data_IF_820926122311
#
_entry.id   IF_820926122311
#
_cell.length_a   1.000
_cell.length_b   1.000
_cell.length_c   1.000
_cell.angle_alpha   90.00
_cell.angle_beta   90.00
_cell.angle_gamma   90.00
#
_symmetry.space_group_name_H-M   'P 1'
#
loop_
_entity.id
_entity.type
_entity.pdbx_description
1 polymer ?
#
# COMPACT_ATOMS: atom_id res chain seq x y z
N UNK A 1 -4.38 7.28 16.36
CA UNK A 1 -5.07 8.98 15.82
C UNK A 1 -4.04 9.86 15.91
N UNK A 2 -3.15 10.05 14.65
CA UNK A 2 -2.23 11.51 14.86
C UNK A 2 -2.64 12.21 14.37
N UNK A 3 -2.86 13.54 15.48
CA UNK A 3 -3.09 14.45 15.45
C UNK A 3 -2.58 15.14 14.68
N UNK A 4 -2.51 15.88 13.32
CA UNK A 4 -2.38 16.38 12.56
C UNK A 4 -2.07 18.11 12.80
N UNK A 5 -0.72 18.61 13.14
CA UNK A 5 -0.79 20.15 13.55
C UNK A 5 -1.57 20.74 12.65
N UNK A 6 -2.18 21.54 12.82
CA UNK A 6 -3.01 22.54 11.68
C UNK A 6 -2.50 23.95 11.93
N UNK A 7 -2.55 24.47 10.99
CA UNK A 7 -2.33 25.99 10.43
C UNK A 7 -2.79 26.85 11.21
N UNK A 8 -2.63 27.53 11.70
CA UNK A 8 -3.26 28.72 12.26
C UNK A 8 -3.71 30.17 11.85
N UNK A 9 -2.65 30.42 10.65
CA UNK A 9 -3.02 31.46 9.50
C UNK A 9 -3.58 30.94 8.27
N UNK A 10 -4.10 31.64 7.62
CA UNK A 10 -4.75 30.80 6.25
C UNK A 10 -4.00 31.93 5.71
N UNK A 11 -3.00 32.52 5.84
CA UNK A 11 -1.46 33.41 4.98
C UNK A 11 -0.82 31.82 5.08
N UNK A 12 -0.38 31.55 6.33
CA UNK A 12 0.46 29.98 5.98
C UNK A 12 -0.01 29.02 4.89
N UNK A 13 -1.22 28.54 5.14
CA UNK A 13 -1.86 28.11 4.17
C UNK A 13 -2.13 28.12 2.80
N UNK A 14 -2.31 29.61 2.49
CA UNK A 14 -2.56 30.30 0.72
C UNK A 14 -0.58 29.91 0.73
N UNK A 15 0.48 30.20 1.38
CA UNK A 15 1.49 29.96 0.55
C UNK A 15 1.71 28.06 0.24
N UNK A 16 1.05 27.51 1.15
CA UNK A 16 1.43 26.14 0.75
C UNK A 16 0.85 25.96 -0.67
N UNK A 17 -0.51 26.42 -0.47
CA UNK A 17 -1.38 26.22 -1.89
C UNK A 17 -0.09 27.47 -3.00
N UNK A 18 0.11 28.49 -3.08
CA UNK A 18 0.42 28.80 -4.08
C UNK A 18 1.90 28.29 -4.40
N UNK A 19 2.60 27.67 -3.80
CA UNK A 19 4.12 26.70 -3.78
C UNK A 19 3.57 25.37 -4.60
N UNK A 20 2.86 24.77 -3.72
CA UNK A 20 2.46 23.15 -4.87
C UNK A 20 1.34 23.73 -5.67
N UNK A 21 0.51 24.89 -6.01
CA UNK A 21 -0.29 24.77 -7.37
C UNK A 21 0.36 25.82 -8.77
N UNK A 22 1.80 26.25 -8.34
CA UNK A 22 2.78 26.75 -8.88
C UNK A 22 1.92 28.34 -9.05
N UNK A 23 1.23 28.59 -8.94
CA UNK A 23 0.66 29.82 -8.69
C UNK A 23 0.44 30.91 -7.86
N UNK A 24 1.04 32.27 -8.23
CA UNK A 24 0.84 33.17 -7.65
C UNK A 24 -0.33 34.39 -7.23
N UNK A 25 -0.31 34.82 -6.19
CA UNK A 25 -0.96 35.92 -5.54
C UNK A 25 -2.58 35.74 -5.35
N UNK A 26 -2.81 34.48 -4.95
CA UNK A 26 -3.44 33.52 -4.54
C UNK A 26 -3.95 33.91 -3.13
N UNK A 27 -3.41 35.05 -2.47
CA UNK A 27 -3.78 35.67 -1.01
C UNK A 27 -4.86 37.10 -1.67
N UNK A 28 -5.40 37.47 -2.78
CA UNK A 28 -5.81 37.95 -3.41
C UNK A 28 -7.35 37.17 -4.33
N UNK A 29 -7.13 35.97 -4.24
CA UNK A 29 -8.24 35.31 -4.90
C UNK A 29 -8.89 34.99 -3.74
N UNK A 30 -10.55 35.26 -3.77
CA UNK A 30 -11.54 34.98 -2.82
C UNK A 30 -11.17 33.75 -2.61
N UNK A 31 -11.83 32.84 -4.05
CA UNK A 31 -11.96 31.64 -3.80
C UNK A 31 -10.82 30.61 -3.38
N UNK A 32 -9.58 31.57 -3.29
CA UNK A 32 -8.29 30.67 -3.12
C UNK A 32 -8.39 30.94 -1.88
N UNK A 33 -8.81 31.93 -1.52
CA UNK A 33 -8.87 32.15 0.23
C UNK A 33 -9.99 31.62 1.02
N UNK A 34 -11.24 30.74 0.49
CA UNK A 34 -12.39 30.32 0.73
C UNK A 34 -11.50 28.72 0.83
N UNK A 35 -11.01 28.57 -0.29
CA UNK A 35 -10.59 26.72 -0.62
C UNK A 35 -9.15 26.85 0.80
N UNK A 36 -8.63 27.35 1.15
CA UNK A 36 -7.81 27.70 2.25
C UNK A 36 -8.49 27.25 3.22
N UNK A 37 -9.59 28.55 3.59
CA UNK A 37 -10.28 27.84 4.99
C UNK A 37 -11.29 26.59 5.03
N UNK A 38 -11.18 26.37 4.19
CA UNK A 38 -12.33 24.85 3.66
C UNK A 38 -11.46 23.50 3.97
N UNK A 39 -10.04 23.75 3.50
CA UNK A 39 -9.25 22.71 4.27
C UNK A 39 -8.61 22.75 5.61
N UNK A 40 -8.81 23.56 6.25
CA UNK A 40 -9.06 23.80 7.61
C UNK A 40 -7.69 23.78 8.38
N UNK A 41 -6.56 24.22 7.35
CA UNK A 41 -5.20 24.74 7.25
C UNK A 41 -4.46 23.23 7.54
N UNK A 42 -4.86 22.26 7.08
CA UNK A 42 -3.96 20.77 7.29
C UNK A 42 -3.09 20.86 5.93
N UNK A 43 -1.73 20.85 6.22
CA UNK A 43 -1.34 21.12 5.26
C UNK A 43 -0.70 20.07 3.92
N UNK A 44 -1.11 18.73 4.56
CA UNK A 44 -1.29 17.83 3.57
C UNK A 44 -2.48 18.11 3.08
N UNK A 45 -3.62 18.09 3.45
CA UNK A 45 -4.54 18.68 2.34
C UNK A 45 -4.29 19.46 1.37
N UNK A 46 -3.90 20.98 1.83
CA UNK A 46 -3.14 21.87 1.04
C UNK A 46 -1.98 21.43 0.16
N UNK A 47 -1.63 20.77 0.43
CA UNK A 47 -0.41 20.16 -0.91
C UNK A 47 -0.93 19.47 -1.78
N UNK A 48 -2.03 18.59 -1.54
CA UNK A 48 -2.45 17.44 -2.44
C UNK A 48 -3.57 18.48 -3.43
N UNK A 49 -4.39 19.62 -2.92
CA UNK A 49 -5.09 20.22 -3.49
C UNK A 49 -4.15 21.26 -4.78
N UNK A 50 -3.60 22.21 -3.96
CA UNK A 50 -2.39 22.89 -4.95
C UNK A 50 -2.03 21.86 -5.97
N UNK A 51 -1.27 20.39 -5.83
CA UNK A 51 -0.59 19.64 -6.72
C UNK A 51 -2.00 19.26 -7.73
N UNK A 52 -3.26 19.00 -7.62
CA UNK A 52 -4.00 18.94 -8.06
C UNK A 52 -4.56 20.48 -9.23
N UNK A 53 -4.18 21.06 -8.27
CA UNK A 53 -4.76 22.79 -9.37
C UNK A 53 -3.48 22.88 -10.32
N UNK A 54 -2.44 22.65 -10.14
CA UNK A 54 -1.27 22.29 -10.89
C UNK A 54 -1.35 21.59 -12.21
N UNK A 55 -1.81 20.29 -12.18
CA UNK A 55 -1.99 19.06 -13.12
C UNK A 55 -2.94 19.45 -13.73
N UNK A 56 -3.99 20.22 -13.14
CA UNK A 56 -5.71 20.03 -13.93
C UNK A 56 -5.69 21.91 -13.88
N UNK A 57 -6.14 21.69 -15.35
CA UNK A 57 -6.29 23.34 -16.15
C UNK A 57 -7.98 23.83 -15.46
N UNK A 58 -8.04 24.17 -13.95
CA UNK A 58 -8.98 24.79 -13.35
C UNK A 58 -8.64 25.57 -12.55
N UNK A 59 -9.72 26.25 -12.20
CA UNK A 59 -10.10 27.41 -11.41
C UNK A 59 -10.21 26.68 -9.40
N UNK A 60 -9.47 27.92 -8.83
CA UNK A 60 -9.97 27.56 -7.24
C UNK A 60 -11.44 27.35 -6.78
N UNK A 61 -12.43 27.71 -7.77
CA UNK A 61 -14.02 27.80 -7.32
C UNK A 61 -14.41 26.60 -8.15
N UNK A 62 -13.92 26.10 -9.35
CA UNK A 62 -14.45 24.74 -9.73
C UNK A 62 -13.77 23.82 -8.73
N UNK A 63 -12.36 23.87 -8.07
CA UNK A 63 -11.88 22.93 -7.60
C UNK A 63 -12.99 23.08 -6.01
N UNK A 64 -13.33 23.91 -5.31
CA UNK A 64 -14.45 24.07 -4.65
C UNK A 64 -15.54 23.46 -4.41
N UNK A 65 -16.12 23.67 -5.44
CA UNK A 65 -17.26 22.78 -6.19
C UNK A 65 -17.15 21.18 -6.41
N UNK A 66 -16.16 20.62 -7.00
CA UNK A 66 -15.42 19.54 -6.78
C UNK A 66 -15.18 18.42 -5.59
N UNK A 67 -14.88 19.36 -4.91
CA UNK A 67 -14.33 19.10 -3.51
C UNK A 67 -16.08 19.10 -2.45
N UNK A 68 -17.17 19.50 -2.67
CA UNK A 68 -18.15 20.36 -2.04
C UNK A 68 -19.51 18.69 -2.60
N UNK A 69 -19.30 18.22 -3.99
CA UNK A 69 -19.58 17.12 -4.53
C UNK A 69 -18.88 15.67 -4.26
N UNK A 70 -17.40 15.70 -4.12
CA UNK A 70 -17.22 14.10 -3.28
C UNK A 70 -17.43 14.18 -2.20
N UNK A 71 -17.42 15.32 -1.00
CA UNK A 71 -18.27 15.14 0.27
C UNK A 71 -19.48 14.72 0.16
N UNK A 72 -20.51 14.81 -0.38
CA UNK A 72 -21.60 14.64 -0.48
C UNK A 72 -21.86 13.15 -0.58
N UNK A 73 -20.44 12.91 -2.16
CA UNK A 73 -20.59 10.99 -2.12
C UNK A 73 -19.94 10.34 -1.15
N UNK A 74 -19.08 10.91 -0.27
CA UNK A 74 -18.71 9.75 0.77
C UNK A 74 -19.41 10.09 1.74
N UNK A 75 -20.36 11.03 2.14
CA UNK A 75 -21.45 10.41 3.46
C UNK A 75 -22.51 9.84 2.45
N UNK A 76 -22.48 9.58 1.13
CA UNK A 76 -23.82 8.52 1.01
C UNK A 76 -23.23 7.32 1.02
N UNK A 77 -21.70 6.86 0.75
CA UNK A 77 -21.51 5.78 0.60
C UNK A 77 -20.20 5.39 1.79
N UNK A 78 -20.31 6.35 2.77
CA UNK A 78 -19.51 5.81 3.87
C UNK A 78 -19.68 7.09 5.14
N UNK A 79 -21.50 6.55 5.45
CA UNK A 79 -22.26 7.31 6.78
C UNK A 79 -21.27 7.36 8.07
N UNK A 80 -20.37 6.37 8.11
CA UNK A 80 -19.65 5.67 9.25
C UNK A 80 -18.52 6.92 9.45
N UNK A 81 -18.03 6.99 8.59
CA UNK A 81 -16.20 7.57 8.53
C UNK A 81 -16.47 9.39 8.85
N UNK A 82 -18.00 9.77 9.44
CA UNK A 82 -17.77 11.50 10.10
C UNK A 82 -17.33 11.87 10.84
N UNK A 83 -16.30 11.03 11.27
CA UNK A 83 -15.36 11.64 12.70
C UNK A 83 -14.19 11.92 12.28
N UNK A 84 -14.33 11.50 10.95
CA UNK A 84 -12.98 12.28 10.54
C UNK A 84 -12.28 13.38 9.55
N UNK A 85 -11.19 13.95 9.61
CA UNK A 85 -11.22 15.44 8.97
C UNK A 85 -12.04 15.30 7.59
N UNK A 86 -12.98 15.94 7.58
CA UNK A 86 -13.67 16.53 5.86
C UNK A 86 -12.87 16.57 4.81
N UNK A 87 -12.01 17.47 4.90
CA UNK A 87 -11.02 17.98 4.22
C UNK A 87 -9.77 17.05 3.23
N UNK A 88 -9.56 16.11 4.11
CA UNK A 88 -8.57 15.13 3.09
C UNK A 88 -9.31 14.07 2.56
N UNK A 89 -10.50 13.40 3.17
CA UNK A 89 -11.33 12.84 1.91
C UNK A 89 -11.30 13.12 1.12
N UNK A 90 -12.10 14.15 0.91
CA UNK A 90 -13.01 14.89 -0.15
C UNK A 90 -11.58 15.58 -0.97
N UNK A 91 -10.67 15.82 -0.84
CA UNK A 91 -9.40 16.40 -1.51
C UNK A 91 -8.66 15.08 -2.29
N UNK A 92 -8.22 13.88 -1.73
CA UNK A 92 -8.12 12.57 -2.07
C UNK A 92 -8.67 12.19 -2.97
N UNK A 93 -10.10 12.29 -2.39
CA UNK A 93 -10.99 11.72 -3.67
C UNK A 93 -11.02 12.33 -5.20
N UNK A 94 -11.41 13.49 -5.24
CA UNK A 94 -10.91 14.50 -6.16
C UNK A 94 -9.73 14.11 -6.87
N UNK A 95 -8.78 14.05 -6.60
CA UNK A 95 -7.67 13.31 -7.14
C UNK A 95 -7.32 12.14 -7.20
N UNK A 96 -7.87 11.19 -6.71
CA UNK A 96 -7.97 9.84 -7.32
C UNK A 96 -8.73 9.43 -8.51
N UNK A 97 -10.21 10.53 -8.80
CA UNK A 97 -10.86 10.45 -10.07
C UNK A 97 -10.38 10.96 -10.68
N UNK A 98 -9.66 11.74 -11.07
CA UNK A 98 -8.74 12.34 -11.99
C UNK A 98 -7.79 11.36 -12.09
N UNK A 99 -6.64 10.37 -11.10
CA UNK A 99 -6.02 9.83 -11.53
C UNK A 99 -6.36 8.51 -12.19
N UNK A 100 -7.40 7.87 -12.20
CA UNK A 100 -7.92 7.14 -12.47
C UNK A 100 -9.08 7.28 -13.70
N UNK A 101 -8.78 8.59 -14.04
CA UNK A 101 -9.32 8.84 -15.61
C UNK A 101 -8.43 8.88 -16.39
N UNK A 102 -6.68 9.58 -16.02
CA UNK A 102 -5.66 9.21 -16.91
C UNK A 102 -5.06 7.76 -16.60
N UNK A 103 -4.82 7.29 -15.56
CA UNK A 103 -4.36 5.88 -16.01
C UNK A 103 -5.22 4.61 -14.65
N UNK A 104 -5.61 4.08 -15.54
CA UNK A 104 -6.55 2.98 -14.23
C UNK A 104 -5.41 2.08 -13.45
N UNK A 105 -4.36 1.77 -14.09
CA UNK A 105 -2.91 1.49 -13.41
C UNK A 105 -3.19 1.65 -12.15
N UNK A 106 -2.34 3.35 -12.19
CA UNK A 106 -2.64 4.13 -10.91
C UNK A 106 -3.39 4.22 -10.15
N UNK A 107 -4.51 4.04 -10.52
CA UNK A 107 -5.70 3.90 -9.48
C UNK A 107 -5.46 2.68 -9.24
N UNK A 108 -5.79 1.71 -9.20
CA UNK A 108 -5.40 0.16 -9.19
C UNK A 108 -4.68 -0.19 -7.92
N UNK A 109 -3.13 0.45 -8.62
CA UNK A 109 -1.74 0.31 -7.61
C UNK A 109 -2.61 1.00 -5.82
N UNK A 110 -3.04 1.99 -5.74
CA UNK A 110 -3.00 2.76 -4.63
C UNK A 110 -4.37 1.96 -4.20
N UNK A 111 -5.31 1.30 -5.05
CA UNK A 111 -6.09 0.43 -4.04
C UNK A 111 -5.31 -0.91 -3.79
N UNK A 112 -4.08 -1.83 -4.21
CA UNK A 112 -3.79 -2.79 -3.81
C UNK A 112 -2.42 -2.22 -2.70
N UNK A 113 -2.08 -0.59 -2.59
CA UNK A 113 -1.36 -0.75 -1.83
C UNK A 113 -2.02 -0.51 -0.38
N UNK A 114 -3.37 -0.24 -0.18
CA UNK A 114 -4.04 -0.46 1.00
C UNK A 114 -4.03 -1.98 1.69
N UNK A 115 -3.20 -2.92 1.49
CA UNK A 115 -2.73 -4.15 1.86
C UNK A 115 -1.32 -4.28 1.85
N UNK A 116 -0.59 -3.30 1.39
CA UNK A 116 1.10 -3.21 1.84
C UNK A 116 1.07 -2.26 3.47
N UNK A 117 2.39 -2.50 3.36
CA UNK A 117 2.98 -0.90 4.30
C UNK A 117 2.70 0.10 3.61
N UNK A 118 2.28 1.09 4.58
CA UNK A 118 2.03 2.79 4.02
C UNK A 118 3.76 3.21 3.45
N UNK A 119 4.77 2.42 4.31
CA UNK A 119 6.00 3.04 3.72
C UNK A 119 6.91 1.62 2.59
N UNK A 120 8.15 2.31 1.79
CA UNK A 120 9.10 1.28 1.12
C UNK A 120 8.34 0.54 0.37
N UNK A 121 7.36 1.10 -0.66
CA UNK A 121 6.88 -0.03 -1.82
C UNK A 121 8.20 0.23 -3.11
N UNK A 122 8.38 -0.40 -3.54
CA UNK A 122 9.14 -0.51 -4.54
C UNK A 122 9.03 -1.22 -5.53
N UNK A 123 9.86 -1.42 -6.77
CA UNK A 123 9.81 -1.86 -8.24
C UNK A 123 10.13 -3.62 -8.39
N UNK A 124 10.89 -4.33 -7.62
CA UNK A 124 11.28 -5.11 -7.98
C UNK A 124 10.13 -5.96 -6.50
N UNK A 125 9.81 -5.64 -5.54
CA UNK A 125 8.57 -6.51 -4.99
C UNK A 125 7.06 -6.65 -5.79
N UNK A 126 6.95 -5.35 -6.55
CA UNK A 126 5.71 -5.47 -7.58
C UNK A 126 5.68 -6.09 -8.34
N UNK A 127 6.82 -6.36 -9.47
CA UNK A 127 7.38 -6.85 -10.33
C UNK A 127 7.15 -8.55 -10.27
N UNK A 128 7.39 -9.37 -9.23
CA UNK A 128 7.58 -10.48 -9.32
C UNK A 128 6.26 -11.38 -8.94
N UNK A 129 5.69 -10.29 -8.17
CA UNK A 129 3.90 -10.75 -8.54
C UNK A 129 3.08 -10.47 -9.35
N UNK A 130 4.03 -9.21 -10.08
CA UNK A 130 2.98 -9.01 -11.65
C UNK A 130 3.13 -10.18 -11.78
N UNK A 131 4.06 -10.66 -12.51
CA UNK A 131 4.19 -12.03 -13.57
C UNK A 131 3.46 -12.77 -13.48
N UNK A 132 2.69 -13.38 -12.67
CA UNK A 132 1.67 -13.88 -12.64
C UNK A 132 0.49 -13.44 -11.55
N UNK A 133 0.72 -12.27 -12.03
CA UNK A 133 -1.00 -11.12 -11.47
C UNK A 133 -1.71 -10.74 -12.24
N UNK A 134 -2.81 -9.89 -11.87
CA UNK A 134 -3.52 -9.05 -12.85
C UNK A 134 -2.95 -8.20 -14.07
N UNK A 135 -3.86 -8.08 -15.25
CA UNK A 135 -2.87 -7.83 -16.27
C UNK A 135 -2.68 -6.26 -16.27
N UNK A 136 -2.63 -5.63 -15.65
CA UNK A 136 -3.04 -4.19 -14.81
C UNK A 136 -1.85 -3.80 -14.21
N UNK A 137 -1.74 -4.74 -13.33
CA UNK A 137 -0.39 -5.54 -12.69
C UNK A 137 0.91 -5.38 -13.40
N UNK A 138 0.94 -6.32 -14.18
CA UNK A 138 1.57 -6.50 -15.26
C UNK A 138 2.02 -5.34 -16.22
N UNK A 139 0.96 -4.87 -17.17
CA UNK A 139 1.33 -3.33 -17.57
C UNK A 139 2.31 -2.24 -16.59
N UNK A 140 2.21 -2.19 -15.41
CA UNK A 140 2.59 -0.97 -14.54
C UNK A 140 3.98 -1.80 -14.35
N UNK A 141 4.67 -3.13 -14.35
CA UNK A 141 5.88 -3.53 -14.01
C UNK A 141 6.30 -4.55 -15.06
N UNK A 142 5.93 -4.34 -16.19
CA UNK A 142 6.73 -4.51 -17.34
C UNK A 142 8.32 -4.01 -17.78
N UNK A 143 8.02 -2.96 -17.18
CA UNK A 143 9.73 -2.23 -17.12
C UNK A 143 9.63 -1.24 -15.98
N UNK A 144 10.98 -0.64 -15.68
CA UNK A 144 10.85 0.12 -14.65
C UNK A 144 10.82 1.96 -14.58
N UNK A 145 10.63 1.47 -16.62
CA UNK A 145 10.15 3.15 -16.98
C UNK A 145 8.76 3.59 -17.03
N UNK A 146 7.89 1.75 -17.04
CA UNK A 146 6.27 2.49 -16.90
C UNK A 146 6.09 1.95 -15.49
N UNK A 147 6.91 1.60 -14.44
CA UNK A 147 6.56 1.68 -12.95
C UNK A 147 7.11 3.04 -12.60
N UNK A 148 7.83 3.83 -13.07
CA UNK A 148 8.37 5.46 -12.71
C UNK A 148 7.41 6.30 -13.46
N UNK A 149 6.84 6.20 -14.47
CA UNK A 149 5.60 6.89 -14.73
C UNK A 149 4.64 6.73 -14.29
N UNK A 150 4.34 5.64 -13.98
CA UNK A 150 2.97 5.18 -12.87
C UNK A 150 3.10 5.74 -11.29
N UNK A 151 4.46 5.90 -10.84
CA UNK A 151 4.60 6.86 -9.44
C UNK A 151 4.68 7.99 -9.72
N UNK A 152 5.53 8.48 -10.91
CA UNK A 152 5.95 9.73 -11.14
C UNK A 152 3.79 10.39 -11.17
N UNK A 153 3.06 10.23 -12.22
CA UNK A 153 1.64 10.62 -12.08
C UNK A 153 1.02 10.64 -9.99
N UNK A 154 1.33 9.65 -9.14
CA UNK A 154 0.88 9.52 -7.95
C UNK A 154 1.64 10.59 -7.46
N UNK A 155 2.98 10.82 -7.72
CA UNK A 155 3.64 11.53 -6.65
C UNK A 155 3.36 13.37 -7.38
N UNK A 156 2.93 13.13 -8.64
CA UNK A 156 2.83 14.66 -9.58
C UNK A 156 0.99 15.25 -8.71
N UNK A 157 0.26 14.25 -8.16
CA UNK A 157 -0.92 14.35 -7.53
C UNK A 157 -1.18 14.60 -6.10
N UNK A 158 0.47 14.26 -5.48
CA UNK A 158 0.66 14.24 -3.78
C UNK A 158 0.14 13.72 -3.00
N UNK A 159 -0.44 12.47 -3.44
CA UNK A 159 -1.03 11.14 -3.09
C UNK A 159 0.47 10.28 -2.49
N UNK A 160 1.06 10.17 -3.10
CA UNK A 160 3.03 9.22 -2.80
C UNK A 160 3.83 10.02 -2.94
N UNK A 161 5.03 9.98 -2.14
CA UNK A 161 6.20 10.28 -1.81
C UNK A 161 7.12 9.76 -2.28
N UNK A 162 8.38 9.85 -2.83
CA UNK A 162 9.53 9.19 -3.50
C UNK A 162 10.46 9.19 -2.42
N UNK A 163 11.02 8.29 -1.84
CA UNK A 163 12.15 8.29 -0.82
C UNK A 163 13.42 8.02 -1.11
N UNK A 164 14.04 8.74 -1.67
CA UNK A 164 15.35 8.95 -2.33
C UNK A 164 16.22 8.81 -1.11
N UNK A 165 15.92 8.11 -0.03
CA UNK A 165 17.25 7.76 0.60
C UNK A 165 17.40 6.32 0.82
N UNK A 166 16.23 5.53 0.34
CA UNK A 166 16.26 4.55 0.71
C UNK A 166 17.31 3.56 0.07
N UNK A 167 18.03 3.93 -0.66
CA UNK A 167 19.23 3.59 -1.71
C UNK A 167 20.03 4.11 -2.09
N UNK A 168 20.59 4.28 -1.75
CA UNK A 168 22.70 4.78 -2.57
C UNK A 168 23.54 3.82 -2.30
N UNK A 169 22.89 2.31 -1.57
CA UNK A 169 24.08 1.63 -1.47
C UNK A 169 23.37 0.08 -2.05
N UNK A 170 22.01 -0.29 -2.28
CA UNK A 170 21.83 -1.37 -2.59
C UNK A 170 21.52 -1.73 -4.03
N UNK A 171 21.18 -3.07 -4.45
CA UNK A 171 21.23 -3.78 -5.83
C UNK A 171 19.07 -3.10 -6.31
N UNK A 172 18.51 -3.11 -5.27
CA UNK A 172 17.20 -2.74 -5.64
C UNK A 172 16.80 -1.26 -5.85
N UNK A 173 16.00 -0.76 -6.18
CA UNK A 173 14.82 0.28 -6.92
C UNK A 173 14.77 0.90 -5.37
N UNK A 174 14.78 2.38 -5.18
CA UNK A 174 14.45 3.23 -4.00
C UNK A 174 12.62 3.14 -3.86
N UNK A 175 12.35 2.86 -2.64
CA UNK A 175 11.10 3.13 -2.47
C UNK A 175 10.78 3.81 -2.54
N UNK A 176 8.65 3.68 -2.50
CA UNK A 176 8.17 5.34 -2.78
C UNK A 176 7.48 4.67 -1.15
N UNK A 177 6.34 6.11 -0.73
CA UNK A 177 5.59 5.96 0.79
C UNK A 177 4.57 6.72 0.42
N UNK A 178 3.18 6.59 1.22
CA UNK A 178 1.70 6.90 1.45
C UNK A 178 1.87 7.62 3.05
N UNK A 179 1.62 9.16 2.72
CA UNK A 179 1.31 9.43 4.29
C UNK A 179 0.14 8.68 4.63
N UNK A 180 0.65 8.17 6.41
CA UNK A 180 -0.66 7.29 7.11
C UNK A 180 -1.88 7.72 6.74
N UNK A 181 -1.94 8.91 6.69
CA UNK A 181 -3.27 9.33 6.59
C UNK A 181 -4.16 9.12 4.87
N UNK A 182 -3.40 9.23 4.07
CA UNK A 182 -3.77 8.79 2.58
C UNK A 182 -3.86 7.99 2.68
N UNK A 183 -2.64 6.62 3.88
CA UNK A 183 -3.24 5.19 3.94
C UNK A 183 -4.55 4.63 4.56
N UNK A 184 -4.45 5.24 5.50
CA UNK A 184 -6.15 5.02 6.37
C UNK A 184 -7.06 5.03 5.56
N UNK A 185 -7.44 6.25 4.48
CA UNK A 185 -8.08 6.56 3.41
C UNK A 185 -7.81 5.48 2.20
N UNK A 186 -7.09 4.81 1.76
CA UNK A 186 -7.43 3.84 0.84
C UNK A 186 -7.72 2.55 1.25
N UNK A 187 -7.46 2.38 2.44
CA UNK A 187 -7.94 1.32 3.65
C UNK A 187 -9.43 1.18 3.99
N UNK A 188 -9.72 2.62 3.86
CA UNK A 188 -11.82 2.50 4.87
C UNK A 188 -12.41 3.08 3.85
N UNK A 189 -12.02 3.41 2.58
CA UNK A 189 -13.02 4.43 1.97
C UNK A 189 -12.49 4.09 0.40
N UNK A 190 -11.08 3.90 -0.28
CA UNK A 190 -11.32 3.13 -1.82
C UNK A 190 -11.46 1.78 -1.79
N UNK A 191 -11.52 1.28 -0.15
CA UNK A 191 -11.69 0.02 -0.08
C UNK A 191 -12.87 -0.21 0.63
N UNK A 192 -13.79 -0.84 0.00
CA UNK A 192 -15.13 -0.77 1.18
C UNK A 192 -15.18 -2.59 1.20
N UNK A 193 -14.06 -2.97 1.83
CA UNK A 193 -14.27 -4.29 2.38
C UNK A 193 -12.72 -5.07 1.89
N UNK A 194 -13.10 -6.45 2.68
CA UNK A 194 -12.27 -6.92 1.58
C UNK A 194 -12.04 -7.46 0.58
N UNK A 195 -11.14 -6.86 -0.58
CA UNK A 195 -11.04 -7.69 -1.66
C UNK A 195 -10.25 -8.62 -2.18
N UNK A 196 -10.83 -9.83 -2.46
CA UNK A 196 -9.54 -11.19 -2.07
C UNK A 196 -8.19 -11.01 -3.04
N UNK A 197 -9.24 -10.84 -4.28
CA UNK A 197 -7.88 -11.16 -5.23
C UNK A 197 -6.99 -9.95 -5.33
N UNK A 198 -7.04 -8.36 -4.48
CA UNK A 198 -5.82 -7.44 -4.32
C UNK A 198 -5.33 -8.06 -2.91
N UNK A 199 -5.93 -8.55 -1.86
CA UNK A 199 -5.11 -9.35 -0.52
C UNK A 199 -4.19 -10.06 -1.13
N UNK A 200 -4.68 -11.06 -1.89
CA UNK A 200 -3.96 -12.31 -2.76
C UNK A 200 -3.23 -12.11 -3.65
N UNK A 201 -3.20 -10.52 -4.13
CA UNK A 201 -1.64 -10.10 -5.11
C UNK A 201 -0.75 -9.71 -4.63
N UNK A 202 -1.37 -9.11 -3.51
CA UNK A 202 0.00 -8.08 -2.54
C UNK A 202 0.94 -9.17 -1.82
N UNK A 203 0.10 -10.20 -1.49
CA UNK A 203 0.60 -11.65 -0.80
C UNK A 203 1.29 -12.24 -1.74
N UNK A 204 0.88 -12.45 -2.68
CA UNK A 204 1.97 -13.11 -4.15
C UNK A 204 3.12 -12.09 -4.17
N UNK A 205 2.91 -10.79 -4.48
CA UNK A 205 3.90 -9.85 -4.80
C UNK A 205 5.52 -10.21 -3.04
N UNK A 206 4.51 -10.34 -2.07
CA UNK A 206 5.46 -10.33 -1.01
C UNK A 206 6.09 -11.73 -0.53
N UNK A 207 5.44 -12.60 -1.06
CA UNK A 207 5.99 -14.25 -1.21
C UNK A 207 7.09 -14.89 -2.30
N UNK A 208 6.42 -14.24 -3.40
CA UNK A 208 7.07 -14.37 -4.37
C UNK A 208 8.75 -13.40 -3.40
N UNK A 209 8.99 -12.64 -3.89
CA UNK A 209 10.24 -11.72 -3.42
C UNK A 209 10.70 -12.32 -1.72
N UNK A 210 10.60 -13.19 -1.59
CA UNK A 210 11.00 -13.97 -0.18
C UNK A 210 12.83 -14.22 -0.21
N UNK A 211 13.59 -13.77 -0.20
CA UNK A 211 14.43 -14.49 -0.67
C UNK A 211 15.52 -15.32 -0.43
N UNK A 212 16.13 -16.78 -1.19
CA UNK A 212 16.70 -17.17 -0.78
C UNK A 212 18.03 -16.93 -0.34
N UNK A 213 18.48 -18.00 1.00
CA UNK A 213 19.57 -17.29 1.99
C UNK A 213 21.10 -17.37 1.22
N UNK A 214 21.21 -17.70 -0.31
CA UNK A 214 22.52 -17.67 -1.08
C UNK A 214 22.04 -16.74 -1.89
N UNK A 215 21.57 -15.68 -1.49
CA UNK A 215 21.31 -14.19 -2.41
C UNK A 215 22.23 -13.31 -1.31
N UNK A 216 22.82 -12.24 -2.08
CA UNK A 216 24.05 -11.01 -1.47
C UNK A 216 23.25 -10.23 -0.42
N UNK A 217 21.98 -9.99 -0.52
CA UNK A 217 21.26 -8.97 -0.39
C UNK A 217 20.22 -9.35 0.50
N UNK A 218 20.20 -10.89 0.70
CA UNK A 218 19.44 -11.60 1.59
C UNK A 218 18.63 -11.04 2.95
N UNK A 219 19.21 -10.31 3.87
CA UNK A 219 19.25 -9.76 4.96
C UNK A 219 18.24 -7.91 4.52
N UNK A 220 18.76 -7.75 4.07
CA UNK A 220 18.15 -5.69 3.61
C UNK A 220 16.81 -6.17 2.86
N UNK A 221 16.44 -7.11 2.02
CA UNK A 221 15.54 -7.49 1.29
C UNK A 221 14.48 -7.98 2.81
N UNK A 222 14.37 -8.82 3.36
CA UNK A 222 14.00 -9.55 4.47
C UNK A 222 13.50 -8.34 5.22
N UNK A 223 14.18 -7.66 5.73
CA UNK A 223 14.09 -6.47 6.56
C UNK A 223 13.04 -5.41 5.64
N UNK A 224 12.76 -5.34 4.33
CA UNK A 224 12.19 -4.58 3.92
C UNK A 224 10.66 -5.09 3.98
N UNK A 225 10.60 -6.49 3.26
CA UNK A 225 9.33 -7.41 3.57
C UNK A 225 8.48 -7.84 4.31
N UNK A 226 9.12 -6.94 5.59
CA UNK A 226 8.38 -7.56 7.09
C UNK A 226 7.54 -7.08 6.71
N UNK A 227 7.10 -5.31 6.74
CA UNK A 227 6.12 -4.62 7.75
C UNK A 227 4.87 -4.93 6.69
N UNK A 228 5.35 -5.10 4.68
CA UNK A 228 4.51 -5.63 4.37
C UNK A 228 3.89 -7.06 4.35
N UNK A 229 5.06 -7.69 4.97
CA UNK A 229 4.39 -8.92 5.22
C UNK A 229 3.58 -9.23 6.03
N UNK A 230 3.32 -8.15 6.97
CA UNK A 230 2.44 -8.17 8.56
C UNK A 230 1.22 -7.90 8.29
N UNK A 231 0.93 -6.80 7.05
CA UNK A 231 -0.26 -5.87 6.52
C UNK A 231 -0.75 -7.22 6.02
N UNK A 232 -0.09 -7.72 4.89
CA UNK A 232 -1.00 -8.88 4.01
C UNK A 232 -1.40 -9.90 4.81
N UNK A 233 -1.29 -10.18 6.08
CA UNK A 233 -2.03 -11.06 6.96
C UNK A 233 -2.50 -10.95 7.56
N UNK A 234 -2.61 -9.43 8.08
CA UNK A 234 -3.93 -8.97 8.55
C UNK A 234 -5.16 -8.98 7.98
N UNK A 235 -4.90 -8.78 6.65
CA UNK A 235 -6.02 -8.54 5.48
C UNK A 235 -6.75 -9.89 4.63
N UNK A 236 -6.10 -10.88 5.00
CA UNK A 236 -5.81 -11.86 3.80
C UNK A 236 -7.66 -12.60 4.98
N UNK A 237 -8.53 -12.47 4.24
CA UNK A 237 -10.14 -13.25 4.96
C UNK A 237 -9.90 -14.79 5.13
N UNK A 238 -9.37 -15.37 4.67
CA UNK A 238 -9.40 -16.52 4.21
C UNK A 238 -8.14 -17.65 4.85
N UNK A 239 -9.11 -18.45 5.79
CA UNK A 239 -8.39 -19.24 7.06
C UNK A 239 -8.05 -20.43 5.78
N UNK A 240 -8.45 -20.52 4.64
CA UNK A 240 -8.20 -21.99 3.55
C UNK A 240 -7.07 -21.51 2.45
N UNK A 241 -6.03 -21.90 2.23
CA UNK A 241 -5.31 -21.58 1.34
C UNK A 241 -5.94 -22.52 0.39
N UNK A 242 -6.39 -21.53 -1.39
CA UNK A 242 -6.79 -22.90 -2.06
C UNK A 242 -5.71 -23.68 -2.41
N UNK A 243 -6.10 -25.18 -2.90
CA UNK A 243 -5.23 -25.67 -3.56
C UNK A 243 -3.38 -24.85 -4.49
N UNK A 244 -4.10 -24.01 -4.64
CA UNK A 244 -2.96 -23.52 -5.65
C UNK A 244 -2.14 -22.20 -4.89
N UNK A 245 -2.12 -21.89 -3.94
CA UNK A 245 -1.57 -20.88 -3.00
C UNK A 245 -0.91 -21.11 -1.60
N UNK A 246 -0.53 -22.30 -1.86
CA UNK A 246 -0.04 -22.99 -0.72
C UNK A 246 1.79 -22.26 -0.33
N UNK A 247 2.38 -22.16 -1.71
CA UNK A 247 3.56 -21.60 -2.07
C UNK A 247 3.92 -20.61 -1.39
N UNK A 248 2.85 -19.32 -1.25
CA UNK A 248 3.05 -17.97 -0.49
C UNK A 248 3.20 -18.37 0.57
N UNK A 249 1.92 -19.30 1.59
CA UNK A 249 2.01 -19.20 3.07
C UNK A 249 3.78 -19.79 3.21
N UNK A 250 3.95 -20.81 2.52
CA UNK A 250 5.53 -21.60 2.70
C UNK A 250 6.25 -20.19 2.78
N UNK A 251 6.62 -19.33 1.65
CA UNK A 251 7.52 -18.48 1.92
C UNK A 251 7.16 -17.55 2.84
N UNK A 252 6.27 -17.23 2.74
CA UNK A 252 5.85 -16.41 4.50
C UNK A 252 6.07 -17.12 6.01
N UNK A 253 6.19 -18.23 6.14
CA UNK A 253 7.00 -19.06 6.89
C UNK A 253 8.43 -19.21 7.00
N UNK A 254 9.41 -18.96 5.90
CA UNK A 254 10.53 -18.38 6.16
C UNK A 254 10.77 -17.12 6.44
N UNK A 255 9.89 -16.45 5.91
CA UNK A 255 10.18 -15.06 5.83
C UNK A 255 10.28 -14.70 7.60
N UNK A 256 9.31 -15.39 8.39
CA UNK A 256 8.95 -15.21 9.97
C UNK A 256 10.09 -16.04 10.68
N UNK A 257 10.23 -17.11 10.10
CA UNK A 257 11.15 -17.92 10.67
C UNK A 257 12.64 -17.53 11.08
N UNK A 258 12.83 -16.63 9.85
CA UNK A 258 14.17 -16.04 9.83
C UNK A 258 14.71 -14.76 10.78
N UNK A 259 13.08 -14.24 10.62
CA UNK A 259 13.00 -12.79 12.03
C UNK A 259 12.92 -13.66 13.30
N UNK A 260 12.84 -14.70 13.74
CA UNK A 260 12.84 -15.75 14.59
C UNK A 260 10.98 -15.47 15.44
N UNK A 261 10.37 -15.06 14.50
CA UNK A 261 8.78 -14.79 14.52
C UNK A 261 8.01 -16.21 14.56
N UNK A 262 8.43 -17.00 15.54
CA UNK A 262 8.10 -18.70 15.65
C UNK A 262 6.61 -18.83 15.51
N UNK A 263 5.99 -17.57 16.09
CA UNK A 263 4.02 -18.26 16.19
C UNK A 263 4.18 -17.67 14.79
N UNK A 264 3.96 -16.52 14.06
CA UNK A 264 3.57 -16.33 12.67
C UNK A 264 4.15 -17.46 11.87
N UNK A 265 5.47 -18.06 11.90
CA UNK A 265 6.35 -19.07 11.28
C UNK A 265 4.65 -20.02 11.21
N UNK A 266 4.85 -20.77 12.62
CA UNK A 266 4.08 -21.75 12.43
C UNK A 266 2.40 -21.85 11.84
N UNK A 267 1.91 -20.81 11.93
CA UNK A 267 0.28 -20.24 11.46
C UNK A 267 0.62 -20.37 9.92
N UNK A 268 1.78 -19.68 9.59
CA UNK A 268 2.13 -19.87 7.65
C UNK A 268 2.33 -20.89 7.67
N UNK A 269 2.99 -22.26 7.80
CA UNK A 269 3.23 -22.92 7.53
C UNK A 269 2.41 -24.28 7.42
N UNK A 270 1.04 -24.22 8.99
CA UNK A 270 0.44 -24.78 9.10
C UNK A 270 -0.66 -24.27 7.55
N UNK A 271 -0.93 -23.40 7.44
CA UNK A 271 -1.64 -22.91 6.36
C UNK A 271 -1.05 -23.52 4.87
N UNK A 272 0.14 -23.16 4.49
CA UNK A 272 1.12 -24.02 3.11
C UNK A 272 0.62 -25.22 3.22
N UNK A 273 0.94 -26.47 4.75
CA UNK A 273 0.59 -27.91 4.70
C UNK A 273 -0.62 -28.19 4.27
N UNK A 274 -1.60 -27.30 4.53
CA UNK A 274 -3.08 -27.83 4.09
C UNK A 274 -3.29 -27.76 2.72
N UNK A 275 -2.74 -26.79 2.29
CA UNK A 275 -2.76 -26.55 0.35
C UNK A 275 -2.31 -27.66 -0.57
N UNK A 276 -0.94 -27.77 -0.15
CA UNK A 276 -0.01 -28.86 -0.19
C UNK A 276 -0.76 -30.23 0.13
N UNK A 277 -0.59 -30.50 1.19
CA UNK A 277 -1.84 -31.95 0.80
C UNK A 277 -2.95 -32.41 0.02
N UNK A 278 -3.44 -31.40 0.19
CA UNK A 278 -5.09 -30.79 -0.57
C UNK A 278 -4.84 -30.90 -1.94
N UNK A 279 -3.45 -30.59 -2.26
CA UNK A 279 -2.84 -30.20 -3.93
C UNK A 279 -2.47 -31.22 -4.37
N UNK A 280 -1.30 -32.29 -3.64
CA UNK A 280 -0.58 -33.07 -4.13
C UNK A 280 -0.37 -34.07 -3.13
N UNK A 281 -1.30 -34.37 -1.79
CA UNK A 281 -0.75 -35.47 -0.76
C UNK A 281 -0.09 -35.46 0.06
N UNK A 282 0.18 -36.03 1.04
CA UNK A 282 0.93 -36.16 1.85
C UNK A 282 2.72 -36.14 1.88
N UNK A 283 2.87 -37.20 0.41
CA UNK A 283 4.00 -37.40 0.25
C UNK A 283 5.18 -36.55 -0.75
N UNK A 284 3.87 -35.89 -1.15
CA UNK A 284 4.48 -34.71 -1.95
C UNK A 284 5.94 -34.01 -1.26
N UNK A 285 7.40 -33.65 -2.33
CA UNK A 285 8.11 -32.97 -1.25
C UNK A 285 7.71 -32.10 -0.46
N UNK A 286 7.56 -30.86 -1.33
CA UNK A 286 6.43 -29.51 -0.65
C UNK A 286 5.88 -29.73 0.63
N UNK A 287 5.05 -30.33 0.08
CA UNK A 287 4.10 -31.19 1.82
C UNK A 287 5.28 -31.51 2.74
N UNK A 288 6.17 -32.42 2.54
CA UNK A 288 7.31 -33.08 3.59
C UNK A 288 8.24 -32.06 3.92
N UNK A 289 8.54 -31.04 2.93
CA UNK A 289 9.43 -29.65 3.44
C UNK A 289 8.73 -29.02 4.03
N UNK A 290 7.34 -29.02 4.32
CA UNK A 290 6.68 -27.91 5.19
C UNK A 290 6.65 -28.81 6.52
N UNK A 291 6.38 -30.13 6.94
CA UNK A 291 6.41 -30.59 7.87
C UNK A 291 7.91 -30.66 8.91
N UNK A 292 8.64 -31.43 7.91
CA UNK A 292 9.89 -30.95 8.05
C UNK A 292 10.16 -29.62 9.14
N UNK A 293 10.05 -28.56 8.04
CA UNK A 293 9.80 -27.06 8.19
C UNK A 293 8.85 -26.46 10.02
N UNK A 294 7.51 -27.06 9.96
CA UNK A 294 7.08 -27.19 11.51
C UNK A 294 7.47 -28.12 12.55
N UNK A 295 8.47 -29.26 12.54
CA UNK A 295 8.85 -30.45 13.54
C UNK A 295 10.32 -29.25 13.72
N UNK A 296 10.78 -28.61 12.95
CA UNK A 296 12.16 -27.92 13.48
C UNK A 296 11.38 -25.89 14.20
N UNK A 297 10.42 -26.22 13.81
CA UNK A 297 9.75 -25.16 14.80
C UNK A 297 9.80 -25.66 16.19
N UNK A 298 9.05 -26.14 16.38
CA UNK A 298 7.84 -26.66 17.27
C UNK A 298 9.26 -27.26 18.31
N UNK A 299 10.83 -28.19 17.84
CA UNK A 299 11.74 -28.05 18.61
C UNK A 299 12.47 -26.79 19.15
N UNK A 300 12.69 -25.61 18.15
CA UNK A 300 13.06 -24.24 18.43
C UNK A 300 12.34 -23.48 19.80
N UNK A 301 10.52 -24.08 20.17
CA UNK A 301 9.94 -23.32 20.74
C UNK A 301 9.70 -24.64 22.22
N UNK A 302 10.53 -25.48 22.18
CA UNK A 302 10.75 -26.72 23.34
C UNK A 302 9.59 -27.71 23.29
N UNK A 303 8.73 -27.53 22.32
CA UNK A 303 7.48 -28.70 21.97
C UNK A 303 7.99 -29.74 20.97
N UNK A 304 8.21 -30.78 21.90
CA UNK A 304 9.40 -31.91 21.34
C UNK A 304 7.97 -33.32 20.78
N UNK A 305 7.01 -33.15 21.67
CA UNK A 305 6.31 -34.24 21.38
C UNK A 305 5.68 -33.45 20.09
N UNK A 306 4.84 -32.37 19.97
CA UNK A 306 4.24 -31.98 18.15
C UNK A 306 5.57 -32.12 17.11
N UNK A 307 7.40 -31.71 17.67
CA UNK A 307 7.90 -32.02 16.83
C UNK A 307 8.24 -33.56 16.30
N UNK A 308 8.21 -34.67 17.31
CA UNK A 308 8.27 -35.68 16.68
C UNK A 308 7.18 -36.58 16.21
N UNK A 309 5.89 -36.10 16.38
CA UNK A 309 4.72 -36.07 15.44
C UNK A 309 4.79 -36.28 13.98
#
# INVERSE_FOLDING_TARGET
LIRLSKLGDVKDSLAILESTSNRAHLSQNPNACTLARRLDGLPLALSTAGAYLNQVSTTCAEYLRLYDESWLRLQRESPQLLDYDQALYSTWGVSFNHVQQQSRGAAMLLRLWAYFDNEDLWYELLQEGGSEGPVWLQDITEDTLSFNATMRLLCEHGLVEADPTTNETGGESPGYSVHGCVHAWMIHVLNTGVDEEMSLTATRCVASHVPSNEQQEYWTVQRRLLQHADRCITRTATDAAEENDAWMFYNLGLLYKDQGRLKEAEAMYKRALQGYEKAWGSEHTETLDTVNNLGNLYSKQGRLKEAEA
#
